data_IF_392415704578
#
_entry.id   IF_392415704578
#
_cell.length_a   1.000
_cell.length_b   1.000
_cell.length_c   1.000
_cell.angle_alpha   90.00
_cell.angle_beta   90.00
_cell.angle_gamma   90.00
#
_symmetry.space_group_name_H-M   'P 1'
#
loop_
_entity.id
_entity.type
_entity.pdbx_description
1 polymer ?
#
# COMPACT_ATOMS: atom_id res chain seq x y z
N UNK A 1 -35.67 -6.98 28.03
CA UNK A 1 -34.82 -7.11 26.42
C UNK A 1 -35.45 -5.50 25.39
N UNK A 2 -34.96 -4.39 25.45
CA UNK A 2 -35.43 -3.54 24.80
C UNK A 2 -34.73 -3.96 23.51
N UNK A 3 -36.10 -4.39 22.09
CA UNK A 3 -35.69 -3.66 20.93
C UNK A 3 -35.03 -2.40 20.63
N UNK A 4 -33.74 -2.37 20.46
CA UNK A 4 -32.73 -1.55 19.33
C UNK A 4 -33.72 -1.30 18.36
N UNK A 5 -34.55 -0.64 18.07
CA UNK A 5 -35.12 0.09 16.78
C UNK A 5 -33.98 0.28 15.58
N UNK A 6 -33.67 -0.16 14.53
CA UNK A 6 -32.59 -0.30 13.67
C UNK A 6 -33.41 1.20 13.29
N UNK A 7 -32.44 2.46 13.04
CA UNK A 7 -32.25 3.25 12.11
C UNK A 7 -33.22 3.05 10.99
N UNK A 8 -34.33 4.21 10.59
CA UNK A 8 -35.13 3.51 9.72
C UNK A 8 -34.91 4.02 8.34
N UNK A 9 -33.47 4.74 8.30
CA UNK A 9 -33.00 5.26 6.94
C UNK A 9 -31.74 4.76 6.32
N UNK A 10 -31.24 3.22 6.55
CA UNK A 10 -30.39 2.55 6.14
C UNK A 10 -30.71 2.25 4.38
N UNK A 11 -30.25 3.11 4.01
CA UNK A 11 -30.52 2.80 2.36
C UNK A 11 -29.38 2.02 1.74
N UNK A 12 -29.67 1.16 1.52
CA UNK A 12 -28.93 0.10 0.60
C UNK A 12 -28.34 0.81 -0.74
N UNK A 13 -26.98 0.67 -0.58
CA UNK A 13 -26.09 1.44 -2.01
C UNK A 13 -25.11 1.34 -2.31
N UNK A 14 -24.43 2.16 -3.05
CA UNK A 14 -23.20 1.93 -3.12
C UNK A 14 -22.24 3.20 -2.80
N UNK A 15 -21.38 3.18 -1.64
CA UNK A 15 -20.52 4.25 -1.29
C UNK A 15 -19.28 4.14 -1.63
N UNK A 16 -18.08 4.94 -1.70
CA UNK A 16 -16.76 4.78 -1.99
C UNK A 16 -16.04 5.17 -0.76
N UNK A 17 -15.23 4.25 -0.57
CA UNK A 17 -14.24 4.30 0.60
C UNK A 17 -13.11 4.83 0.32
N UNK A 18 -12.54 6.07 0.75
CA UNK A 18 -11.31 6.27 0.15
C UNK A 18 -10.21 6.55 1.60
N UNK A 19 -9.07 5.79 1.55
CA UNK A 19 -7.29 6.10 2.51
C UNK A 19 -6.31 6.51 1.74
N UNK A 20 -5.50 6.05 2.93
CA UNK A 20 -4.25 6.67 2.57
C UNK A 20 -3.43 5.68 3.36
N UNK A 21 -2.29 5.09 3.01
CA UNK A 21 -1.44 4.27 3.37
C UNK A 21 -0.11 5.10 3.15
N UNK A 22 1.32 4.43 4.16
CA UNK A 22 2.75 4.97 3.91
C UNK A 22 3.25 3.59 5.08
N UNK A 23 4.57 3.32 3.97
CA UNK A 23 5.37 2.55 4.63
C UNK A 23 6.83 3.57 4.55
N UNK A 24 7.71 4.11 5.59
CA UNK A 24 8.30 5.50 5.52
C UNK A 24 9.73 4.49 5.32
N UNK A 25 9.62 3.02 5.73
CA UNK A 25 10.66 2.55 5.62
C UNK A 25 10.56 1.00 5.12
N UNK A 26 11.26 0.45 4.71
CA UNK A 26 11.80 -1.16 4.18
C UNK A 26 12.82 -1.78 5.25
N UNK A 27 12.34 -2.93 5.69
CA UNK A 27 13.03 -3.66 6.49
C UNK A 27 13.69 -4.80 5.41
N UNK A 28 15.52 -4.93 5.81
CA UNK A 28 16.25 -5.59 4.86
C UNK A 28 16.32 -7.07 5.36
N UNK A 29 16.13 -7.67 4.29
CA UNK A 29 15.78 -9.19 4.40
C UNK A 29 17.01 -10.34 3.25
N UNK A 30 17.74 -9.51 2.85
CA UNK A 30 18.93 -10.25 2.45
C UNK A 30 19.53 -9.55 1.37
N UNK A 31 20.84 -10.32 0.78
CA UNK A 31 21.72 -10.09 -0.46
C UNK A 31 22.36 -9.27 0.13
N UNK A 32 23.43 -7.95 -0.58
CA UNK A 32 24.67 -7.55 -0.36
C UNK A 32 24.55 -6.92 1.01
N UNK A 33 24.65 -4.97 1.13
CA UNK A 33 24.66 -4.29 1.77
C UNK A 33 23.37 -3.61 2.08
N UNK A 34 22.81 -2.91 3.53
CA UNK A 34 21.57 -2.63 3.59
C UNK A 34 20.88 -1.35 2.13
N UNK A 35 22.26 -1.28 1.49
CA UNK A 35 21.98 0.25 0.87
C UNK A 35 21.24 -0.15 -0.83
N UNK A 36 20.30 0.55 -1.17
CA UNK A 36 19.53 0.07 -2.22
C UNK A 36 20.04 1.40 -3.23
N UNK A 37 20.14 1.40 -4.52
CA UNK A 37 20.18 2.33 -5.16
C UNK A 37 21.41 3.64 -5.03
N UNK A 38 22.23 3.64 -4.55
CA UNK A 38 23.45 4.52 -4.21
C UNK A 38 24.44 4.35 -4.82
N UNK A 39 24.57 3.58 -5.90
CA UNK A 39 25.83 3.83 -7.20
C UNK A 39 25.25 3.99 -8.13
N UNK A 40 26.00 4.77 -8.87
CA UNK A 40 26.27 4.69 -10.59
C UNK A 40 26.34 3.55 -11.44
N UNK A 41 25.39 3.43 -12.41
CA UNK A 41 25.09 2.42 -13.40
C UNK A 41 25.10 0.93 -12.71
N UNK A 42 23.74 1.19 -11.54
CA UNK A 42 23.44 0.20 -10.88
C UNK A 42 21.75 0.49 -10.99
N UNK A 43 20.98 -0.53 -10.64
CA UNK A 43 19.31 -0.68 -11.11
C UNK A 43 18.84 -1.26 -9.72
N UNK A 44 17.77 -0.44 -9.72
CA UNK A 44 16.62 -1.17 -8.76
C UNK A 44 15.25 -1.15 -9.12
N UNK A 45 14.57 -2.67 -8.42
CA UNK A 45 13.46 -3.25 -8.74
C UNK A 45 12.84 -2.77 -7.73
N UNK A 46 11.45 -2.14 -7.80
CA UNK A 46 10.38 -1.90 -6.99
C UNK A 46 9.32 -2.25 -7.69
N UNK A 47 8.54 -3.13 -6.48
CA UNK A 47 7.40 -4.14 -6.54
C UNK A 47 6.24 -3.19 -6.05
N UNK A 48 5.02 -3.32 -5.90
CA UNK A 48 4.18 -2.70 -4.75
C UNK A 48 2.97 -3.45 -5.24
N UNK A 49 2.31 -4.44 -4.41
CA UNK A 49 1.02 -5.28 -4.19
C UNK A 49 0.15 -4.74 -3.39
N UNK A 50 -1.00 -4.33 -3.89
CA UNK A 50 -2.51 -3.76 -2.84
C UNK A 50 -3.58 -4.93 -3.24
N UNK A 51 -3.94 -5.67 -2.15
CA UNK A 51 -4.94 -6.64 -2.36
C UNK A 51 -5.56 -6.98 -0.97
N UNK A 52 -6.31 -8.47 -0.93
CA UNK A 52 -6.29 -9.10 -0.27
C UNK A 52 -7.47 -8.38 0.66
N UNK A 53 -8.63 -7.66 0.17
CA UNK A 53 -9.67 -7.13 0.64
C UNK A 53 -10.71 -7.76 1.17
N UNK A 54 -10.85 -7.07 3.24
CA UNK A 54 -11.90 -7.98 3.76
C UNK A 54 -12.53 -6.82 4.27
N UNK A 55 -14.00 -7.58 5.28
CA UNK A 55 -14.25 -6.81 6.00
C UNK A 55 -13.92 -7.57 7.44
N UNK A 56 -13.55 -6.75 8.58
CA UNK A 56 -13.27 -7.33 9.65
C UNK A 56 -14.10 -6.18 10.49
N UNK A 57 -15.41 -6.62 11.08
CA UNK A 57 -16.51 -6.03 11.36
C UNK A 57 -17.12 -4.53 11.21
N UNK A 58 -16.81 -2.98 11.72
CA UNK A 58 -17.27 -2.22 10.64
C UNK A 58 -15.96 -1.24 9.74
N UNK A 59 -14.76 -2.16 9.69
CA UNK A 59 -13.43 -1.78 8.67
C UNK A 59 -13.43 -2.90 7.46
N UNK A 60 -13.09 -2.09 6.39
CA UNK A 60 -12.82 -2.25 5.21
C UNK A 60 -10.85 -2.69 5.90
N UNK A 61 -10.50 -4.14 5.12
CA UNK A 61 -8.86 -4.17 5.19
C UNK A 61 -8.50 -4.42 4.14
N UNK A 62 -7.52 -4.13 3.77
CA UNK A 62 -6.62 -4.69 2.71
C UNK A 62 -5.09 -4.66 3.14
N UNK A 63 -4.20 -5.39 2.36
CA UNK A 63 -2.88 -5.60 2.68
C UNK A 63 -1.69 -4.49 1.43
N UNK A 64 -1.12 -4.11 1.86
CA UNK A 64 0.20 -3.64 1.29
C UNK A 64 1.29 -4.51 1.20
N UNK A 65 1.99 -4.68 0.14
CA UNK A 65 3.14 -5.17 0.23
C UNK A 65 3.95 -4.65 -0.96
N UNK A 66 5.03 -4.06 0.07
CA UNK A 66 6.02 -2.92 -1.33
C UNK A 66 7.79 -4.03 -0.85
N UNK A 67 8.09 -4.13 -2.00
CA UNK A 67 9.32 -5.25 -2.12
C UNK A 67 10.37 -4.19 -2.83
N UNK A 68 11.65 -4.30 -2.76
CA UNK A 68 12.68 -3.49 -3.84
C UNK A 68 14.05 -3.99 -3.67
N UNK A 69 14.61 -4.25 -4.72
CA UNK A 69 15.72 -5.12 -5.15
C UNK A 69 16.73 -4.16 -5.65
N UNK A 70 18.07 -4.23 -5.33
CA UNK A 70 18.88 -3.97 -6.49
C UNK A 70 19.60 -5.18 -7.44
N UNK A 71 19.36 -4.50 -9.02
CA UNK A 71 20.11 -5.50 -9.89
C UNK A 71 21.67 -5.37 -10.27
N UNK A 72 21.70 -6.24 -8.98
CA UNK A 72 23.96 -6.04 -9.03
C UNK A 72 24.25 -7.26 -8.41
N UNK A 73 25.22 -7.51 -7.89
CA UNK A 73 26.10 -9.29 -8.29
C UNK A 73 25.46 -9.19 -6.66
N UNK A 74 25.28 -8.53 -5.88
CA UNK A 74 24.91 -8.33 -4.20
C UNK A 74 23.16 -8.05 -3.72
N UNK A 75 22.34 -8.53 -4.78
CA UNK A 75 21.16 -8.67 -4.76
C UNK A 75 20.24 -7.62 -3.22
N UNK A 76 21.03 -6.51 -3.03
CA UNK A 76 20.25 -6.28 -1.78
C UNK A 76 18.43 -5.68 -1.96
N UNK A 77 17.84 -6.68 -0.92
CA UNK A 77 16.65 -6.86 -0.76
C UNK A 77 16.05 -6.57 0.51
N UNK A 78 15.03 -5.58 0.33
CA UNK A 78 14.22 -4.82 1.33
C UNK A 78 12.75 -4.95 0.81
N UNK A 79 12.03 -5.20 2.18
CA UNK A 79 11.04 -5.06 1.85
C UNK A 79 9.49 -4.71 3.30
N UNK A 80 8.19 -4.10 2.69
CA UNK A 80 7.53 -3.55 3.77
C UNK A 80 6.54 -4.50 3.91
N UNK A 81 5.39 -4.43 4.54
CA UNK A 81 4.35 -5.10 4.77
C UNK A 81 3.05 -4.09 5.86
N UNK A 82 2.14 -3.61 4.93
CA UNK A 82 1.12 -2.84 6.23
C UNK A 82 -0.22 -3.26 5.43
N UNK A 83 -1.44 -3.80 6.86
CA UNK A 83 -2.71 -3.60 6.61
C UNK A 83 -3.16 -2.30 6.97
N UNK A 84 -3.68 -2.20 5.91
CA UNK A 84 -4.57 -0.78 5.94
C UNK A 84 -5.80 -1.16 5.93
N UNK A 85 -6.72 -0.06 7.28
CA UNK A 85 -7.90 -0.16 7.66
C UNK A 85 -8.45 0.79 7.21
N UNK A 86 -9.84 0.96 6.89
CA UNK A 86 -10.79 2.26 6.57
C UNK A 86 -12.07 2.18 7.03
N UNK A 87 -12.77 2.58 8.26
CA UNK A 87 -13.96 2.33 9.33
C UNK A 87 -14.69 2.74 7.70
N UNK A 88 -16.40 2.15 7.91
CA UNK A 88 -17.34 2.42 7.23
C UNK A 88 -17.63 3.90 7.64
N UNK A 89 -18.77 4.39 7.31
CA UNK A 89 -19.00 5.96 8.27
C UNK A 89 -20.12 5.32 8.96
N UNK A 90 -20.23 6.58 9.81
CA UNK A 90 -21.50 5.73 10.99
C UNK A 90 -23.06 6.19 10.50
N UNK A 91 -23.97 4.73 10.50
CA UNK A 91 -24.91 4.90 10.09
C UNK A 91 -25.25 4.03 8.83
N UNK A 92 -24.07 3.42 8.47
CA UNK A 92 -23.82 2.10 7.52
C UNK A 92 -23.49 0.76 8.01
N UNK A 93 -23.43 -0.32 7.35
CA UNK A 93 -23.27 -1.49 7.55
C UNK A 93 -22.85 -2.23 6.37
N UNK A 94 -21.38 -3.01 6.08
CA UNK A 94 -21.22 -3.48 5.10
C UNK A 94 -22.17 -4.51 4.14
N UNK A 95 -22.51 -4.33 3.32
CA UNK A 95 -23.65 -5.48 2.30
C UNK A 95 -22.16 -6.38 1.81
N UNK A 96 -21.31 -6.24 1.26
CA UNK A 96 -20.47 -6.52 0.50
C UNK A 96 -19.58 -5.51 0.09
N UNK A 97 -17.82 -6.37 -0.28
CA UNK A 97 -16.96 -5.48 -0.68
C UNK A 97 -17.26 -5.68 -2.12
N UNK A 98 -17.01 -4.68 -3.12
CA UNK A 98 -17.18 -4.90 -4.46
C UNK A 98 -16.08 -5.31 -4.91
N UNK A 99 -15.25 -6.65 -5.74
CA UNK A 99 -14.15 -7.49 -5.47
C UNK A 99 -13.59 -6.43 -6.65
N UNK A 100 -12.10 -5.84 -6.01
CA UNK A 100 -11.46 -5.03 -7.03
C UNK A 100 -10.36 -6.43 -7.00
N UNK A 101 -9.81 -5.59 -8.42
CA UNK A 101 -8.30 -6.51 -9.13
C UNK A 101 -7.33 -6.19 -8.44
N UNK A 102 -6.73 -7.48 -7.44
CA UNK A 102 -5.37 -6.52 -6.71
C UNK A 102 -3.90 -5.54 -7.70
N UNK A 103 -3.93 -4.62 -6.94
CA UNK A 103 -3.25 -3.44 -7.87
C UNK A 103 -1.70 -3.89 -7.84
N UNK A 104 -1.16 -4.05 -8.57
CA UNK A 104 0.30 -4.41 -9.08
C UNK A 104 1.02 -3.37 -10.02
N UNK A 105 2.25 -2.77 -9.16
CA UNK A 105 3.37 -2.22 -9.85
C UNK A 105 4.41 -2.20 -9.75
N UNK A 106 4.98 -2.31 -11.03
CA UNK A 106 6.19 -3.01 -11.16
C UNK A 106 7.46 -2.00 -12.33
N UNK A 107 8.50 -1.36 -11.24
CA UNK A 107 8.99 -0.44 -11.83
C UNK A 107 10.88 -0.30 -11.77
N UNK A 108 11.44 0.06 -12.81
CA UNK A 108 12.75 -0.40 -12.42
C UNK A 108 13.56 1.02 -12.65
N UNK A 109 14.38 1.69 -11.35
CA UNK A 109 15.02 2.60 -11.62
C UNK A 109 16.35 2.79 -11.70
N UNK A 110 17.24 3.14 -12.26
CA UNK A 110 18.48 3.84 -12.10
C UNK A 110 19.42 4.23 -10.88
N UNK A 111 20.51 3.50 -10.92
CA UNK A 111 21.30 4.18 -9.39
C UNK A 111 21.22 5.46 -9.40
N UNK A 112 21.44 6.30 -8.21
CA UNK A 112 21.50 7.44 -7.47
C UNK A 112 20.04 8.26 -7.72
N UNK A 113 18.72 7.28 -8.10
CA UNK A 113 17.90 7.96 -8.32
C UNK A 113 17.01 8.11 -7.26
N UNK A 114 17.14 9.37 -6.08
CA UNK A 114 16.70 9.74 -4.91
C UNK A 114 14.87 10.48 -4.58
N UNK A 115 14.77 10.25 -6.35
CA UNK A 115 13.54 11.32 -6.12
C UNK A 115 12.25 10.44 -5.37
N UNK A 116 11.03 11.23 -5.82
CA UNK A 116 10.00 10.72 -5.27
C UNK A 116 9.43 10.12 -7.07
N UNK A 117 8.63 8.85 -6.71
CA UNK A 117 8.16 8.83 -8.55
C UNK A 117 6.92 8.16 -8.25
N UNK A 118 5.69 8.43 -9.03
CA UNK A 118 4.19 7.85 -8.82
C UNK A 118 4.15 7.31 -9.72
N UNK A 119 2.94 6.20 -9.69
CA UNK A 119 2.32 5.59 -10.11
C UNK A 119 0.84 5.53 -10.02
N UNK A 120 -0.04 5.68 -10.78
CA UNK A 120 -1.46 5.62 -10.97
C UNK A 120 -2.80 4.78 -11.98
N UNK A 121 -3.66 4.47 -10.97
CA UNK A 121 -4.81 3.46 -11.43
C UNK A 121 -6.06 4.44 -11.75
N UNK A 122 -7.20 3.92 -12.09
CA UNK A 122 -8.18 4.50 -11.78
C UNK A 122 -8.99 4.76 -10.45
N UNK A 123 -8.59 3.95 -9.78
CA UNK A 123 -8.45 3.51 -8.10
C UNK A 123 -7.57 4.08 -7.25
N UNK A 124 -6.48 4.32 -7.54
CA UNK A 124 -4.87 4.14 -6.83
C UNK A 124 -4.35 4.78 -7.05
N UNK A 125 -3.30 5.62 -6.68
CA UNK A 125 -2.68 6.72 -6.52
C UNK A 125 -1.43 6.17 -5.30
N UNK A 126 -0.32 6.17 -5.98
CA UNK A 126 1.11 5.56 -5.17
C UNK A 126 2.15 6.61 -5.76
N UNK A 127 2.87 6.38 -4.61
CA UNK A 127 4.50 7.29 -4.54
C UNK A 127 5.51 6.78 -4.06
N UNK A 128 6.14 6.27 -4.57
CA UNK A 128 7.77 5.51 -4.00
C UNK A 128 8.75 6.47 -4.18
N UNK A 129 9.44 6.41 -3.15
CA UNK A 129 11.13 6.42 -3.21
C UNK A 129 12.22 5.48 -2.71
N UNK A 130 13.43 5.50 -3.19
CA UNK A 130 14.84 5.24 -2.61
C UNK A 130 15.71 6.38 -2.21
N UNK A 131 15.71 6.15 -0.71
CA UNK A 131 16.92 7.04 0.31
C UNK A 131 18.13 6.75 -0.01
N UNK A 132 19.40 6.76 -0.76
CA UNK A 132 20.66 6.20 -0.28
C UNK A 132 21.78 6.93 0.52
N UNK A 133 21.79 7.13 1.48
CA UNK A 133 22.82 7.54 2.39
C UNK A 133 22.95 7.19 3.46
N UNK A 134 22.58 5.95 3.96
CA UNK A 134 22.68 5.10 5.08
C UNK A 134 22.71 5.46 6.53
N UNK A 135 20.83 6.07 6.36
CA UNK A 135 20.76 5.28 7.99
C UNK A 135 19.77 3.80 8.14
N UNK A 136 21.04 3.18 7.90
CA UNK A 136 20.15 2.13 7.87
C UNK A 136 19.38 1.18 8.61
N UNK A 137 18.97 2.21 10.42
CA UNK A 137 18.07 1.71 11.08
C UNK A 137 16.76 1.92 10.71
N UNK A 138 16.62 3.06 9.27
CA UNK A 138 15.15 3.35 9.05
C UNK A 138 14.70 3.00 7.57
N UNK A 139 15.22 1.72 6.56
CA UNK A 139 14.91 1.62 5.80
C UNK A 139 14.90 2.61 4.07
N UNK A 140 16.12 2.28 3.47
CA UNK A 140 16.44 3.12 2.12
C UNK A 140 15.16 3.07 1.29
N UNK A 141 14.23 2.71 1.55
CA UNK A 141 12.94 2.89 0.88
C UNK A 141 11.67 2.84 1.13
N UNK A 142 10.73 4.03 0.57
CA UNK A 142 9.49 4.07 0.83
C UNK A 142 8.62 4.02 0.15
N UNK A 143 7.04 3.70 0.43
CA UNK A 143 5.93 3.93 -0.37
C UNK A 143 5.15 4.74 0.77
N UNK A 144 4.15 5.69 -0.54
CA UNK A 144 2.43 5.78 0.09
C UNK A 144 2.38 6.12 -1.16
N UNK A 145 0.18 6.00 -0.30
CA UNK A 145 -0.45 6.12 -1.87
C UNK A 145 -1.69 6.46 -1.11
N UNK A 146 -2.81 6.54 -1.57
CA UNK A 146 -4.43 6.72 -1.58
C UNK A 146 -5.21 5.54 -2.47
N UNK A 147 -6.02 5.21 -2.30
CA UNK A 147 -6.61 4.08 -2.70
C UNK A 147 -8.28 4.49 -2.52
N UNK A 148 -9.16 4.35 -3.56
CA UNK A 148 -10.65 4.51 -3.56
C UNK A 148 -11.42 3.36 -3.96
N UNK A 149 -12.02 2.37 -2.91
CA UNK A 149 -13.07 1.30 -3.36
C UNK A 149 -14.18 1.78 -3.02
N UNK A 150 -15.34 1.01 -4.08
CA UNK A 150 -16.64 1.01 -3.88
C UNK A 150 -17.06 -0.15 -2.96
N UNK A 151 -18.32 -0.07 -2.40
CA UNK A 151 -18.40 -1.09 -1.48
C UNK A 151 -20.25 -0.62 -1.08
N UNK A 152 -20.45 -2.06 -1.27
CA UNK A 152 -21.97 -1.50 -0.90
C UNK A 152 -22.41 -2.04 0.72
N UNK A 153 -23.39 -1.23 1.13
CA UNK A 153 -23.54 -0.58 2.42
C UNK A 153 -25.02 -0.97 2.33
N UNK A 154 -25.60 -1.32 3.72
CA UNK A 154 -26.93 -1.26 4.37
C UNK A 154 -27.29 -0.23 5.00
#
# INVERSE_FOLDING_TARGET
>A
MGLVALPANAQAGQIVLTGGFGIPALRWIGGGDAEVNTKDGRATDAYLWVGNERIVGATLQFDVYYWVQEVWSDYSTLEGRLTVSVPIPPGYRFASVARSSPVRVWSRFGGRDHSWHSAWSNNFSTSFRFDGNGKDNAGNAAVRGTFSIAVNVW
#
